data_IF_370709742011
#
_entry.id   IF_370709742011
#
_cell.length_a   1.000
_cell.length_b   1.000
_cell.length_c   1.000
_cell.angle_alpha   90.00
_cell.angle_beta   90.00
_cell.angle_gamma   90.00
#
_symmetry.space_group_name_H-M   'P 1'
#
loop_
_entity.id
_entity.type
_entity.pdbx_description
1 polymer ?
#
# COMPACT_ATOMS: atom_id res chain seq x y z
N UNK A 1 -35.59 3.73 -28.23
CA UNK A 1 -35.52 2.74 -26.97
C UNK A 1 -34.21 2.16 -27.83
N UNK A 2 -33.73 2.44 -28.69
CA UNK A 2 -32.53 1.44 -29.12
C UNK A 2 -31.44 1.85 -28.58
N UNK A 3 -31.00 3.36 -28.63
CA UNK A 3 -30.08 4.25 -28.65
C UNK A 3 -29.81 3.79 -26.59
N UNK A 4 -30.97 3.42 -26.22
CA UNK A 4 -30.63 3.68 -24.62
C UNK A 4 -30.24 2.14 -24.27
N UNK A 5 -30.06 1.22 -25.06
CA UNK A 5 -29.78 -0.38 -25.19
C UNK A 5 -28.43 0.03 -25.37
N UNK A 6 -27.87 0.52 -26.57
CA UNK A 6 -26.33 0.50 -26.99
C UNK A 6 -25.53 1.57 -25.92
N UNK A 7 -26.20 2.63 -25.07
CA UNK A 7 -25.26 3.36 -24.12
C UNK A 7 -25.04 2.40 -23.38
N UNK A 8 -26.38 1.56 -22.59
CA UNK A 8 -26.32 0.78 -21.48
C UNK A 8 -25.41 -0.10 -21.46
N UNK A 9 -24.95 -0.98 -23.04
CA UNK A 9 -24.16 -2.32 -23.45
C UNK A 9 -22.83 -1.36 -23.04
N UNK A 10 -22.60 -0.39 -23.67
CA UNK A 10 -21.36 0.24 -23.49
C UNK A 10 -20.74 0.46 -21.98
N UNK A 11 -21.65 1.39 -21.42
CA UNK A 11 -21.49 1.40 -20.08
C UNK A 11 -21.28 0.33 -19.16
N UNK A 12 -21.83 -0.92 -19.59
CA UNK A 12 -21.41 -2.11 -18.66
C UNK A 12 -20.18 -2.43 -19.09
N UNK A 13 -19.78 -2.65 -20.35
CA UNK A 13 -18.51 -3.56 -21.07
C UNK A 13 -17.07 -2.33 -20.63
N UNK A 14 -17.32 -1.05 -20.68
CA UNK A 14 -16.70 0.30 -19.62
C UNK A 14 -16.36 -0.50 -18.11
N UNK A 15 -17.82 -0.55 -17.68
CA UNK A 15 -17.45 -0.68 -15.97
C UNK A 15 -17.03 -2.28 -15.76
N UNK A 16 -16.86 -3.38 -16.93
CA UNK A 16 -16.24 -4.53 -16.58
C UNK A 16 -14.77 -4.39 -17.24
N UNK A 17 -13.96 -3.47 -17.88
CA UNK A 17 -13.05 -3.45 -18.43
C UNK A 17 -12.32 -2.71 -17.27
N UNK A 18 -12.77 -1.68 -16.55
CA UNK A 18 -12.49 -1.10 -15.52
C UNK A 18 -12.29 -1.91 -14.31
N UNK A 19 -12.82 -2.67 -13.73
CA UNK A 19 -12.84 -4.02 -12.98
C UNK A 19 -11.42 -5.10 -13.14
N UNK A 20 -11.30 -5.28 -14.45
CA UNK A 20 -10.18 -6.10 -14.97
C UNK A 20 -8.82 -5.50 -14.93
N UNK A 21 -9.11 -4.00 -15.28
CA UNK A 21 -7.58 -3.19 -14.62
C UNK A 21 -7.35 -3.18 -13.78
N UNK A 22 -8.28 -3.01 -12.92
CA UNK A 22 -8.36 -2.74 -11.50
C UNK A 22 -8.08 -4.32 -10.47
N UNK A 23 -7.57 -5.38 -11.21
CA UNK A 23 -6.95 -6.11 -11.09
C UNK A 23 -6.52 -6.44 -9.41
N UNK A 24 -7.16 -7.81 -8.77
CA UNK A 24 -6.82 -8.03 -7.16
C UNK A 24 -5.48 -7.15 -6.96
N UNK A 25 -5.58 -6.22 -6.16
CA UNK A 25 -4.35 -5.50 -5.50
C UNK A 25 -3.89 -6.51 -4.64
N UNK A 26 -2.66 -7.10 -5.15
CA UNK A 26 -1.65 -8.07 -4.32
C UNK A 26 -1.69 -7.70 -2.84
N UNK A 27 -1.98 -9.03 -2.39
CA UNK A 27 -2.51 -8.87 -0.78
C UNK A 27 -0.85 -8.00 -0.13
N UNK A 28 -0.70 -6.51 -0.22
CA UNK A 28 -0.04 -5.86 0.75
C UNK A 28 0.05 -6.04 2.07
N UNK A 29 0.80 -6.75 2.43
CA UNK A 29 1.71 -6.86 3.76
C UNK A 29 1.59 -5.88 4.68
N UNK A 30 0.86 -4.98 5.56
CA UNK A 30 1.07 -3.30 5.84
C UNK A 30 1.80 -4.00 7.46
N UNK A 31 3.34 -3.98 7.54
CA UNK A 31 3.47 -4.35 8.81
C UNK A 31 4.12 -2.94 9.86
N UNK A 32 3.32 -3.08 11.28
CA UNK A 32 3.81 -1.84 12.12
C UNK A 32 5.00 -2.18 13.32
N UNK A 33 5.87 -1.60 13.08
CA UNK A 33 7.25 -1.49 13.71
C UNK A 33 7.64 -0.64 15.13
N UNK A 34 7.95 -1.00 16.11
CA UNK A 34 8.47 0.09 16.86
C UNK A 34 9.35 -0.33 17.36
N UNK A 35 10.36 0.89 16.70
CA UNK A 35 12.07 1.24 17.47
C UNK A 35 12.59 2.21 18.88
N UNK A 36 13.22 1.51 19.25
CA UNK A 36 14.07 2.57 20.28
C UNK A 36 14.43 4.18 19.00
N UNK A 37 14.80 3.60 18.51
CA UNK A 37 16.23 4.67 17.57
C UNK A 37 15.42 4.25 15.60
N UNK A 38 15.05 5.06 15.07
CA UNK A 38 14.67 5.04 13.57
C UNK A 38 15.56 5.64 12.27
N UNK A 39 16.81 6.37 13.43
CA UNK A 39 17.45 7.39 12.44
C UNK A 39 17.84 6.52 10.96
N UNK A 40 17.82 7.69 10.63
CA UNK A 40 18.13 7.63 9.12
C UNK A 40 16.58 6.70 7.66
N UNK A 41 15.61 6.16 8.58
CA UNK A 41 14.67 5.58 8.24
C UNK A 41 13.64 6.69 7.45
N UNK A 42 13.47 6.81 6.32
CA UNK A 42 12.81 7.32 5.56
C UNK A 42 11.52 6.89 4.79
N UNK A 43 10.71 7.68 4.74
CA UNK A 43 9.63 7.02 3.51
C UNK A 43 10.48 6.68 2.03
N UNK A 44 9.98 5.60 1.76
CA UNK A 44 10.74 4.94 0.19
C UNK A 44 11.44 4.58 0.64
N UNK A 45 12.39 4.14 1.73
CA UNK A 45 13.68 2.97 1.84
C UNK A 45 13.09 1.85 1.79
N UNK A 46 13.51 0.69 0.55
CA UNK A 46 14.17 -0.39 0.87
C UNK A 46 13.77 -1.15 2.12
N UNK A 47 13.19 -2.37 2.12
CA UNK A 47 13.10 -2.85 2.79
C UNK A 47 13.54 -4.38 2.42
N UNK A 48 14.47 -4.95 3.15
CA UNK A 48 15.31 -6.29 2.84
C UNK A 48 15.21 -7.31 4.03
N UNK A 49 14.92 -8.84 3.21
CA UNK A 49 14.33 -9.67 4.04
C UNK A 49 16.16 -10.75 3.81
N UNK A 50 16.83 -11.03 4.86
CA UNK A 50 17.91 -12.04 3.60
C UNK A 50 18.53 -11.69 2.71
N UNK A 51 18.95 -10.19 2.26
CA UNK A 51 19.40 -9.56 1.55
C UNK A 51 18.79 -9.51 0.31
N UNK A 52 17.13 -10.13 0.08
CA UNK A 52 16.00 -9.82 -0.92
C UNK A 52 15.34 -8.40 -0.75
N UNK A 53 14.92 -7.98 -1.59
CA UNK A 53 14.29 -6.73 -1.65
C UNK A 53 12.69 -7.27 -1.34
N UNK A 54 12.01 -6.83 -0.47
CA UNK A 54 10.37 -6.93 0.13
C UNK A 54 9.66 -5.96 -0.35
N UNK A 55 10.28 -4.86 0.09
CA UNK A 55 8.85 -3.82 -0.14
C UNK A 55 9.56 -2.46 0.47
N UNK A 56 8.78 -1.63 0.81
CA UNK A 56 9.34 -0.36 1.03
C UNK A 56 8.74 0.63 2.38
N UNK A 57 9.37 1.36 2.73
CA UNK A 57 8.87 1.92 4.38
C UNK A 57 7.85 2.67 3.90
N UNK A 58 6.57 2.73 4.31
CA UNK A 58 5.67 3.62 3.80
C UNK A 58 5.50 5.25 4.73
N UNK A 59 5.70 5.07 6.18
CA UNK A 59 5.74 6.07 6.78
C UNK A 59 6.35 5.46 8.21
N UNK A 60 6.97 7.01 8.51
CA UNK A 60 7.89 6.78 9.70
C UNK A 60 7.27 7.51 10.58
N UNK A 61 7.04 7.67 12.02
CA UNK A 61 6.69 8.58 13.27
C UNK A 61 7.45 8.53 14.14
N UNK A 62 7.42 9.57 15.01
CA UNK A 62 7.76 10.01 16.28
C UNK A 62 6.41 9.66 17.11
N UNK A 63 6.32 8.70 17.81
CA UNK A 63 5.29 8.67 19.22
C UNK A 63 5.87 8.45 20.71
N UNK A 64 5.89 9.93 21.48
CA UNK A 64 5.94 10.43 22.50
C UNK A 64 5.35 8.95 23.34
N UNK A 65 4.24 8.58 23.29
CA UNK A 65 3.97 7.95 24.56
C UNK A 65 4.31 6.64 24.53
N UNK A 66 5.12 6.33 23.40
CA UNK A 66 5.62 4.81 23.54
C UNK A 66 7.21 5.17 24.07
N UNK A 67 6.93 4.38 25.55
CA UNK A 67 8.27 5.13 26.29
C UNK A 67 9.80 4.58 25.73
N UNK A 68 10.17 2.95 25.51
CA UNK A 68 11.03 2.59 25.35
C UNK A 68 11.18 2.09 23.49
N UNK A 69 9.91 2.63 22.84
CA UNK A 69 10.45 2.57 21.51
C UNK A 69 9.53 3.75 20.65
N UNK A 70 10.25 4.83 20.77
CA UNK A 70 8.96 5.95 20.18
C UNK A 70 8.70 6.04 18.72
N UNK A 71 9.92 5.50 17.84
CA UNK A 71 9.58 5.39 16.25
C UNK A 71 8.61 4.28 15.72
N UNK A 72 7.68 4.78 15.99
CA UNK A 72 6.67 3.88 14.57
C UNK A 72 7.01 3.99 13.48
N UNK A 73 7.18 2.62 12.59
CA UNK A 73 7.58 2.20 11.20
C UNK A 73 6.50 1.72 10.63
N UNK A 74 5.85 1.76 9.61
CA UNK A 74 4.94 0.92 8.61
C UNK A 74 5.67 0.79 7.47
N UNK A 75 5.31 -0.71 7.31
CA UNK A 75 6.43 -0.97 6.00
C UNK A 75 5.21 -1.62 5.33
N UNK A 76 5.43 -1.86 3.78
CA UNK A 76 4.82 -2.15 2.65
C UNK A 76 5.38 -2.91 2.04
N UNK A 77 5.10 -4.55 2.36
CA UNK A 77 5.41 -5.73 1.89
C UNK A 77 4.58 -5.80 0.52
#
# INVERSE_FOLDING_TARGET
MRKIVLILIIVFGLACIFLVIKGPSGSRLELTTYFADAQGLRRGAPVRLAGVNVGSISDVRVRPDLRDNPAEVKLAL
#
